data_IF_957367626017
#
_entry.id   IF_957367626017
#
_cell.length_a   1.000
_cell.length_b   1.000
_cell.length_c   1.000
_cell.angle_alpha   90.00
_cell.angle_beta   90.00
_cell.angle_gamma   90.00
#
_symmetry.space_group_name_H-M   'P 1'
#
loop_
_entity.id
_entity.type
_entity.pdbx_description
1 polymer ?
#
# COMPACT_ATOMS: atom_id res chain seq x y z
N UNK A 1 -6.21 -12.20 -13.82
CA UNK A 1 -6.63 -11.84 -12.33
C UNK A 1 -6.18 -10.55 -12.43
N UNK A 2 -7.00 -9.69 -11.75
CA UNK A 2 -7.19 -8.29 -11.64
C UNK A 2 -5.73 -7.87 -10.13
N UNK A 3 -4.43 -6.71 -11.06
CA UNK A 3 -3.60 -6.31 -10.18
C UNK A 3 -3.46 -4.84 -9.94
N UNK A 4 -2.87 -4.53 -9.37
CA UNK A 4 -2.31 -2.79 -9.46
C UNK A 4 -1.23 -2.35 -9.32
N UNK A 5 -0.92 -1.18 -9.77
CA UNK A 5 0.56 -1.30 -9.88
C UNK A 5 1.03 -0.44 -7.83
N UNK A 6 1.64 -1.00 -7.54
CA UNK A 6 2.02 -0.90 -5.61
C UNK A 6 3.62 -0.37 -5.97
N UNK A 7 4.01 0.76 -5.66
CA UNK A 7 5.08 1.20 -5.20
C UNK A 7 5.23 2.26 -3.55
N UNK A 8 6.35 1.61 -3.03
CA UNK A 8 6.23 1.57 -1.91
C UNK A 8 7.82 2.44 -1.78
N UNK A 9 7.33 3.71 -1.53
CA UNK A 9 8.83 4.74 -1.20
C UNK A 9 9.10 4.90 0.70
N UNK A 10 9.88 5.02 1.00
CA UNK A 10 10.24 4.78 2.52
C UNK A 10 11.83 5.64 2.73
N UNK A 11 11.42 6.78 3.14
CA UNK A 11 12.86 7.57 3.43
C UNK A 11 13.88 7.90 2.23
N UNK A 12 13.21 8.32 1.25
CA UNK A 12 13.92 8.75 -0.24
C UNK A 12 14.07 7.22 -1.03
N UNK A 13 13.82 6.23 -0.65
CA UNK A 13 14.65 5.27 -1.30
C UNK A 13 13.16 4.58 -1.47
N UNK A 14 12.93 3.51 -2.76
CA UNK A 14 11.94 2.95 -3.03
C UNK A 14 12.26 1.58 -2.54
N UNK A 15 11.60 1.29 -1.91
CA UNK A 15 11.29 -0.34 -1.03
C UNK A 15 10.50 -1.23 -1.72
N UNK A 16 9.81 -1.41 -2.76
CA UNK A 16 8.92 -2.01 -3.87
C UNK A 16 8.56 -0.98 -4.77
N UNK A 17 8.67 -1.83 -5.83
CA UNK A 17 8.43 -1.19 -6.92
C UNK A 17 7.25 -2.74 -7.68
N UNK A 18 6.03 -2.60 -7.78
CA UNK A 18 5.66 -4.34 -8.58
C UNK A 18 4.05 -4.02 -9.03
N UNK A 19 3.45 -5.28 -8.45
CA UNK A 19 2.28 -5.66 -8.79
C UNK A 19 1.93 -6.28 -7.52
N UNK A 20 0.54 -5.84 -7.16
CA UNK A 20 -0.11 -6.52 -6.05
C UNK A 20 -1.44 -6.92 -6.18
N UNK A 21 -1.57 -7.85 -5.29
CA UNK A 21 -3.24 -8.03 -5.47
C UNK A 21 -3.92 -7.51 -4.90
N UNK A 22 -3.80 -7.24 -3.18
CA UNK A 22 -4.30 -6.63 -2.06
C UNK A 22 -3.46 -6.21 -1.30
N UNK A 23 -3.28 -4.87 -0.66
CA UNK A 23 -2.87 -4.50 0.22
C UNK A 23 -3.63 -3.89 1.70
N UNK A 24 -3.36 -4.10 2.75
CA UNK A 24 -4.16 -3.57 3.97
C UNK A 24 -2.92 -2.83 4.38
N UNK A 25 -3.33 -1.35 4.63
CA UNK A 25 -2.74 -0.25 5.09
C UNK A 25 -3.23 -0.40 6.57
N UNK A 26 -2.26 0.19 7.50
CA UNK A 26 -2.82 0.69 9.12
C UNK A 26 -3.37 2.44 8.79
N UNK A 27 -4.63 2.52 8.72
CA UNK A 27 -4.97 4.30 9.38
C UNK A 27 -5.35 4.85 10.25
N UNK A 28 -5.43 6.10 10.71
CA UNK A 28 -5.57 6.38 11.98
C UNK A 28 -6.56 6.07 12.73
N UNK A 29 -7.78 5.83 11.69
CA UNK A 29 -9.10 5.14 12.44
C UNK A 29 -9.50 3.74 11.72
N UNK A 30 -8.09 2.82 11.48
CA UNK A 30 -8.21 1.26 11.86
C UNK A 30 -7.90 0.66 10.38
N UNK A 31 -7.95 0.03 9.85
CA UNK A 31 -6.91 -0.70 9.02
C UNK A 31 -7.82 -0.74 7.95
N UNK A 32 -7.30 0.02 6.64
CA UNK A 32 -7.87 0.14 4.85
C UNK A 32 -7.37 -0.66 4.22
N UNK A 33 -8.08 -1.80 3.16
CA UNK A 33 -7.88 -2.58 2.22
C UNK A 33 -8.04 -2.04 1.02
N UNK A 34 -7.23 -1.86 0.20
CA UNK A 34 -6.91 -1.47 -1.00
C UNK A 34 -6.83 -2.85 -1.91
N UNK A 35 -7.74 -2.40 -3.26
CA UNK A 35 -8.01 -4.04 -4.47
C UNK A 35 -8.02 -3.34 -5.54
N UNK A 36 -7.90 -4.02 -6.01
CA UNK A 36 -7.52 -3.54 -8.14
C UNK A 36 -8.82 -2.63 -8.44
N UNK A 37 -8.58 -1.21 -9.00
CA UNK A 37 -9.42 -0.21 -9.72
C UNK A 37 -10.51 0.31 -7.99
N UNK A 38 -9.42 0.32 -7.60
CA UNK A 38 -9.85 1.47 -6.12
C UNK A 38 -9.94 2.87 -6.95
N UNK A 39 -11.45 3.55 -6.10
CA UNK A 39 -11.00 4.96 -6.60
C UNK A 39 -10.15 5.70 -6.90
N UNK A 40 -10.13 6.60 -7.10
CA UNK A 40 -8.49 7.27 -6.93
C UNK A 40 -9.30 8.50 -5.76
N UNK A 41 -7.69 8.35 -4.64
CA UNK A 41 -8.09 9.16 -3.22
C UNK A 41 -7.06 8.99 -2.55
N UNK A 42 -6.41 10.09 -1.38
CA UNK A 42 -5.60 9.63 -1.03
C UNK A 42 -5.71 9.46 0.65
N UNK A 43 -5.19 8.17 1.30
CA UNK A 43 -5.44 8.14 2.18
C UNK A 43 -4.31 7.80 3.19
N UNK A 44 -5.09 8.63 4.76
CA UNK A 44 -3.49 9.14 5.57
C UNK A 44 -3.23 6.93 5.88
N UNK A 45 -1.73 7.07 6.36
CA UNK A 45 -1.17 5.67 7.07
C UNK A 45 -0.45 6.36 8.31
N UNK A 46 -0.88 5.28 9.18
CA UNK A 46 -0.53 5.32 10.67
C UNK A 46 0.88 4.51 10.55
N UNK A 47 1.06 4.88 11.93
CA UNK A 47 2.53 3.40 12.36
C UNK A 47 1.97 2.00 12.36
N UNK A 48 2.27 1.64 11.83
CA UNK A 48 1.82 0.18 11.62
C UNK A 48 2.52 -0.98 10.60
N UNK A 49 1.84 -2.26 10.63
CA UNK A 49 1.99 -3.08 9.59
C UNK A 49 1.36 -3.07 8.35
N UNK A 50 1.96 -3.06 6.92
CA UNK A 50 0.90 -2.98 6.03
C UNK A 50 1.29 -4.74 5.54
N UNK A 51 -0.17 -5.05 4.92
CA UNK A 51 -0.13 -6.47 4.78
C UNK A 51 -0.52 -6.87 2.87
N UNK A 52 0.37 -7.00 2.35
CA UNK A 52 0.81 -7.40 0.77
C UNK A 52 0.27 -8.35 0.52
N UNK A 53 -0.59 -8.53 -0.67
CA UNK A 53 -0.54 -9.96 -0.99
C UNK A 53 -0.06 -9.81 -2.64
N UNK A 54 0.71 -10.01 -2.83
CA UNK A 54 1.80 -10.02 -3.82
C UNK A 54 1.15 -11.54 -5.25
N UNK A 55 0.87 -12.40 -4.73
CA UNK A 55 0.67 -13.88 -5.20
C UNK A 55 -0.94 -14.14 -4.27
N UNK A 56 -1.68 -15.00 -5.18
CA UNK A 56 -2.86 -15.11 -4.44
C UNK A 56 -2.63 -16.35 -3.08
N UNK A 57 -3.00 -16.04 -2.13
CA UNK A 57 -2.32 -16.37 -0.52
C UNK A 57 -1.12 -16.30 -0.11
N UNK A 58 -0.21 -15.90 -0.94
CA UNK A 58 0.90 -15.20 -0.64
C UNK A 58 1.36 -13.93 0.13
N UNK A 59 0.95 -13.59 1.59
CA UNK A 59 1.33 -12.56 2.54
C UNK A 59 2.81 -11.73 2.53
N UNK A 60 2.87 -10.76 2.57
CA UNK A 60 3.88 -10.37 3.29
C UNK A 60 3.72 -8.88 4.00
N UNK A 61 4.42 -9.03 5.02
CA UNK A 61 4.40 -8.08 5.99
C UNK A 61 5.53 -6.79 5.71
N UNK A 62 4.85 -5.46 5.97
CA UNK A 62 6.20 -4.63 5.93
C UNK A 62 5.68 -3.45 6.80
N UNK A 63 6.91 -3.35 7.71
CA UNK A 63 6.23 -2.24 9.03
C UNK A 63 6.92 -1.02 8.05
N UNK A 64 5.50 -0.17 8.56
CA UNK A 64 5.87 1.30 8.02
C UNK A 64 5.44 2.23 9.49
N UNK A 65 6.10 3.73 8.52
CA UNK A 65 5.61 4.45 9.94
C UNK A 65 4.62 5.56 9.08
N UNK A 66 4.36 6.53 9.83
CA UNK A 66 3.24 7.70 8.92
C UNK A 66 3.48 8.55 7.44
N UNK A 67 2.64 8.41 6.57
CA UNK A 67 2.58 8.84 5.50
C UNK A 67 1.40 8.89 4.72
N UNK A 68 1.50 8.74 3.51
CA UNK A 68 -0.01 8.35 2.63
C UNK A 68 0.05 7.56 1.61
N UNK A 69 -0.99 6.98 1.57
CA UNK A 69 -0.92 6.39 0.10
C UNK A 69 -1.84 7.25 -0.93
N UNK A 70 -1.66 7.08 -2.02
CA UNK A 70 -2.09 7.45 -3.18
C UNK A 70 -2.39 6.63 -3.94
N UNK A 71 -3.56 6.74 -4.73
CA UNK A 71 -4.15 5.74 -5.79
C UNK A 71 -4.61 6.65 -7.01
N UNK A 72 -4.19 6.33 -7.59
CA UNK A 72 -4.66 7.31 -9.02
C UNK A 72 -4.49 5.96 -10.10
N UNK A 73 -5.51 6.07 -10.99
CA UNK A 73 -5.67 5.19 -12.20
C UNK A 73 -5.27 3.54 -11.84
N UNK A 74 -5.62 2.85 -10.83
CA UNK A 74 -5.09 1.67 -10.28
C UNK A 74 -3.45 1.38 -10.38
N UNK A 75 -2.89 3.19 -9.81
CA UNK A 75 -1.41 2.55 -9.24
C UNK A 75 -1.45 3.35 -8.13
N UNK A 76 -0.92 2.81 -6.97
CA UNK A 76 -0.58 3.04 -5.48
C UNK A 76 0.44 3.20 -4.94
N UNK A 77 1.21 4.29 -4.79
CA UNK A 77 1.90 4.75 -4.08
C UNK A 77 2.22 5.06 -2.65
N UNK A 78 2.67 4.45 -2.10
CA UNK A 78 3.04 4.89 -0.53
C UNK A 78 4.19 5.40 -0.14
N UNK A 79 3.60 6.63 0.55
CA UNK A 79 4.79 7.34 0.80
C UNK A 79 5.19 7.49 2.07
N UNK A 80 5.72 6.55 3.00
CA UNK A 80 5.81 6.39 4.85
C UNK A 80 7.57 6.85 4.70
N UNK A 81 7.57 7.38 6.63
CA UNK A 81 8.88 7.11 7.06
C UNK A 81 8.65 5.00 7.36
N UNK A 82 9.85 5.49 7.49
CA UNK A 82 10.72 3.66 8.13
C UNK A 82 10.83 4.02 9.53
#
# INVERSE_FOLDING_TARGET
MDTFGLKIIASDRVFYDGRCRKIIIPAPDGEKGILPNHENMVIAIAVGIAHLELKEGEWTEVAVGTGFAEIVNNRVTLLVDT
#
